data_IF_501896025672
#
_entry.id   IF_501896025672
#
_cell.length_a   1.000
_cell.length_b   1.000
_cell.length_c   1.000
_cell.angle_alpha   90.00
_cell.angle_beta   90.00
_cell.angle_gamma   90.00
#
_symmetry.space_group_name_H-M   'P 1'
#
loop_
_entity.id
_entity.type
_entity.pdbx_description
1 polymer ?
#
# COMPACT_ATOMS: atom_id res chain seq x y z
N UNK A 1 -50.96 36.58 64.73
CA UNK A 1 -50.02 37.33 64.56
C UNK A 1 -48.81 37.41 65.24
N UNK A 2 -47.80 36.43 64.92
CA UNK A 2 -46.72 36.67 66.02
C UNK A 2 -45.55 36.19 64.65
N UNK A 3 -44.59 36.70 64.20
CA UNK A 3 -43.49 36.27 62.97
C UNK A 3 -42.38 35.72 63.84
N UNK A 4 -42.08 34.84 63.41
CA UNK A 4 -40.38 34.39 63.79
C UNK A 4 -39.41 34.15 62.33
N UNK A 5 -38.45 35.40 63.12
CA UNK A 5 -37.60 35.32 61.59
C UNK A 5 -36.46 34.20 62.47
N UNK A 6 -36.41 33.37 61.92
CA UNK A 6 -35.11 32.69 61.42
C UNK A 6 -34.39 33.54 60.87
N UNK A 7 -32.47 33.68 61.15
CA UNK A 7 -31.75 33.95 60.33
C UNK A 7 -30.81 32.48 59.80
N UNK A 8 -30.70 32.37 58.80
CA UNK A 8 -29.56 31.34 58.65
C UNK A 8 -27.77 32.04 57.82
N UNK A 9 -27.44 32.85 59.00
CA UNK A 9 -25.80 33.45 58.53
C UNK A 9 -25.04 32.54 58.48
N UNK A 10 -24.59 31.26 58.07
CA UNK A 10 -23.70 30.46 58.28
C UNK A 10 -22.57 29.85 57.21
N UNK A 11 -23.93 29.94 55.72
CA UNK A 11 -23.07 28.77 54.76
C UNK A 11 -22.14 29.99 53.86
N UNK A 12 -22.45 30.86 53.56
CA UNK A 12 -21.94 32.37 52.75
C UNK A 12 -20.29 32.64 53.28
N UNK A 13 -20.56 32.64 54.30
CA UNK A 13 -18.56 32.82 54.72
C UNK A 13 -16.97 31.53 54.45
N UNK A 14 -17.99 30.48 54.97
CA UNK A 14 -16.60 29.43 54.03
C UNK A 14 -16.59 29.42 52.93
N UNK A 15 -17.39 29.33 51.96
CA UNK A 15 -16.86 29.35 50.44
C UNK A 15 -16.29 30.24 49.95
N UNK A 16 -16.21 31.51 50.57
CA UNK A 16 -15.04 32.68 50.11
C UNK A 16 -13.65 33.07 50.68
N UNK A 17 -13.88 31.65 52.22
CA UNK A 17 -12.49 31.12 52.06
C UNK A 17 -11.78 30.04 51.80
N UNK A 18 -12.25 29.34 51.68
CA UNK A 18 -12.04 28.16 50.81
C UNK A 18 -11.21 28.63 49.31
N UNK A 19 -11.72 29.23 48.83
CA UNK A 19 -11.90 30.10 47.16
C UNK A 19 -10.78 30.61 47.47
N UNK A 20 -10.17 31.55 48.58
CA UNK A 20 -9.13 32.35 48.87
C UNK A 20 -7.62 31.49 49.26
N UNK A 21 -8.40 30.35 49.87
CA UNK A 21 -6.99 29.52 50.46
C UNK A 21 -6.48 29.02 49.31
N UNK A 22 -7.55 28.20 48.29
CA UNK A 22 -6.91 27.36 47.01
C UNK A 22 -5.98 28.33 46.03
N UNK A 23 -6.53 29.54 45.84
CA UNK A 23 -5.76 30.82 45.46
C UNK A 23 -4.02 31.45 45.88
N UNK A 24 -4.13 30.75 47.29
CA UNK A 24 -3.30 30.84 47.47
C UNK A 24 -2.01 29.55 47.94
N UNK A 25 -2.41 28.66 47.77
CA UNK A 25 -1.83 27.64 46.97
C UNK A 25 -1.57 27.42 45.53
N UNK A 26 -2.01 27.91 44.63
CA UNK A 26 -1.81 28.34 43.39
C UNK A 26 -0.56 28.71 43.59
N UNK A 27 -0.72 30.17 43.83
CA UNK A 27 0.85 30.78 43.81
C UNK A 27 2.14 30.50 44.28
N UNK A 28 2.09 29.61 45.18
CA UNK A 28 3.21 28.47 46.36
C UNK A 28 3.96 27.91 45.16
N UNK A 29 2.78 27.08 43.75
CA UNK A 29 3.51 26.21 43.12
C UNK A 29 4.00 26.97 41.86
N UNK A 30 4.23 28.17 41.82
CA UNK A 30 4.93 28.90 40.57
C UNK A 30 6.20 29.31 41.28
N UNK A 31 6.57 29.28 42.69
CA UNK A 31 7.93 30.21 43.06
C UNK A 31 9.06 28.82 43.47
N UNK A 32 8.39 27.62 43.00
CA UNK A 32 9.05 26.31 43.87
C UNK A 32 9.85 25.58 42.54
N UNK A 33 10.04 26.02 41.17
CA UNK A 33 11.28 24.97 40.59
C UNK A 33 12.61 26.01 39.78
N UNK A 34 13.27 26.72 41.25
CA UNK A 34 14.99 27.32 40.55
C UNK A 34 15.10 27.11 41.68
N UNK A 35 16.20 25.63 41.72
CA UNK A 35 17.78 25.07 41.84
C UNK A 35 17.81 23.69 41.92
N UNK A 36 18.00 23.44 40.56
CA UNK A 36 19.36 22.70 39.68
C UNK A 36 20.03 23.77 39.74
N UNK A 37 21.08 23.89 40.24
CA UNK A 37 22.11 24.91 39.89
C UNK A 37 22.67 24.14 39.12
N UNK A 38 22.65 23.52 37.87
CA UNK A 38 23.28 23.22 36.29
C UNK A 38 24.47 24.37 36.25
N UNK A 39 25.35 23.85 37.07
CA UNK A 39 26.96 24.75 36.14
C UNK A 39 26.40 24.70 34.75
N UNK A 40 25.91 25.91 34.09
CA UNK A 40 26.14 26.94 33.58
C UNK A 40 27.84 26.83 33.02
N UNK A 41 28.35 25.49 32.73
CA UNK A 41 29.30 25.30 32.03
C UNK A 41 29.16 26.63 31.01
N UNK A 42 30.38 27.09 30.87
CA UNK A 42 30.33 28.35 29.85
C UNK A 42 30.81 27.49 28.44
N UNK A 43 29.56 26.57 27.85
CA UNK A 43 30.02 26.32 27.08
C UNK A 43 30.23 27.45 26.01
N UNK A 44 31.72 27.04 25.57
CA UNK A 44 32.46 28.07 24.74
C UNK A 44 31.83 28.52 23.59
N UNK A 45 31.58 29.55 23.97
CA UNK A 45 30.69 30.32 22.95
C UNK A 45 30.80 30.75 21.37
N UNK A 46 32.47 30.52 21.15
CA UNK A 46 33.03 29.58 20.13
C UNK A 46 32.37 28.24 19.34
N UNK A 47 32.14 27.04 20.60
CA UNK A 47 31.59 25.93 19.52
C UNK A 47 30.01 26.16 19.67
N UNK A 48 29.08 27.00 20.33
CA UNK A 48 27.93 27.26 19.88
C UNK A 48 27.80 27.72 18.76
N UNK A 49 28.75 29.03 18.16
CA UNK A 49 28.59 29.89 17.03
C UNK A 49 29.05 29.08 15.95
N UNK A 50 30.24 27.80 16.11
CA UNK A 50 30.60 27.01 14.92
C UNK A 50 29.09 25.90 14.64
N UNK A 51 28.73 25.30 15.71
CA UNK A 51 27.49 24.73 15.61
C UNK A 51 26.30 25.40 14.79
N UNK A 52 25.97 26.60 14.94
CA UNK A 52 24.67 27.06 14.46
C UNK A 52 25.50 27.96 13.07
N UNK A 53 26.87 28.34 12.94
CA UNK A 53 26.96 28.24 11.45
C UNK A 53 26.70 26.86 10.32
N UNK A 54 26.96 25.83 11.13
CA UNK A 54 27.56 24.97 10.27
C UNK A 54 25.32 24.42 10.14
N UNK A 55 25.04 24.82 10.79
CA UNK A 55 22.96 24.67 10.76
C UNK A 55 22.11 25.82 9.80
N UNK A 56 22.99 27.01 9.93
CA UNK A 56 22.76 27.41 9.06
C UNK A 56 23.53 27.68 6.99
N UNK A 57 24.55 26.58 7.26
CA UNK A 57 25.37 26.13 6.40
C UNK A 57 24.28 24.79 5.82
N UNK A 58 23.86 23.92 6.70
CA UNK A 58 23.00 22.58 6.65
C UNK A 58 21.62 23.27 5.74
N UNK A 59 21.26 23.99 6.20
CA UNK A 59 19.36 24.59 5.78
C UNK A 59 19.77 25.27 4.50
N UNK A 60 20.40 26.12 4.02
CA UNK A 60 21.19 26.58 2.97
C UNK A 60 20.79 25.94 1.95
N UNK A 61 21.70 24.42 2.26
CA UNK A 61 21.91 23.77 1.67
C UNK A 61 20.56 22.94 1.10
N UNK A 62 19.93 22.78 1.97
CA UNK A 62 18.54 21.79 2.13
C UNK A 62 17.39 22.43 1.22
N UNK A 63 17.96 23.84 1.41
CA UNK A 63 17.15 24.91 1.01
C UNK A 63 17.27 24.80 -0.28
N UNK A 64 18.76 24.81 -0.86
CA UNK A 64 18.93 24.69 -2.66
C UNK A 64 18.54 23.54 -3.10
N UNK A 65 18.56 22.21 -3.01
CA UNK A 65 18.23 20.65 -2.64
C UNK A 65 16.70 20.89 -3.07
N UNK A 66 15.68 21.53 -2.64
CA UNK A 66 14.14 21.31 -2.35
C UNK A 66 13.98 22.47 -3.48
N UNK A 67 14.56 23.09 -3.86
CA UNK A 67 14.56 24.02 -5.09
C UNK A 67 14.96 23.75 -6.18
N UNK A 68 15.77 22.46 -6.48
CA UNK A 68 15.92 21.73 -7.42
C UNK A 68 15.33 20.52 -7.68
N UNK A 69 15.12 20.09 -6.64
CA UNK A 69 13.56 19.04 -6.41
C UNK A 69 12.32 19.59 -7.22
N UNK A 70 12.11 20.59 -6.67
CA UNK A 70 10.63 21.55 -7.37
C UNK A 70 10.57 21.54 -8.94
N UNK A 71 12.36 22.04 -9.50
CA UNK A 71 12.20 22.56 -10.60
C UNK A 71 11.63 20.65 -11.44
N UNK A 72 12.84 20.51 -10.76
CA UNK A 72 12.67 18.49 -11.38
C UNK A 72 11.48 17.86 -11.62
N UNK A 73 10.73 18.27 -10.55
CA UNK A 73 9.33 17.52 -10.11
C UNK A 73 8.47 18.20 -11.57
N UNK A 74 8.67 19.52 -11.44
CA UNK A 74 7.45 20.13 -12.40
C UNK A 74 7.70 20.30 -13.77
N UNK A 75 9.25 19.66 -14.30
CA UNK A 75 9.95 19.28 -15.17
C UNK A 75 9.44 17.68 -15.85
N UNK A 76 9.21 16.75 -15.15
CA UNK A 76 8.71 15.72 -15.05
C UNK A 76 7.20 15.91 -15.12
N UNK A 77 6.47 16.59 -14.38
CA UNK A 77 4.94 17.11 -14.98
C UNK A 77 4.58 17.20 -16.16
N UNK A 78 5.46 18.41 -16.58
CA UNK A 78 4.82 18.69 -18.25
C UNK A 78 5.87 17.75 -18.94
N UNK A 79 6.69 17.06 -18.79
CA UNK A 79 7.26 15.96 -19.67
C UNK A 79 5.87 14.73 -19.63
N UNK A 80 5.41 14.16 -19.05
CA UNK A 80 4.50 13.18 -18.32
C UNK A 80 2.88 13.59 -19.06
N UNK A 81 2.74 15.13 -18.88
CA UNK A 81 1.23 15.63 -19.86
C UNK A 81 1.70 15.35 -21.27
N UNK A 82 3.11 15.76 -21.40
CA UNK A 82 3.57 15.87 -22.90
C UNK A 82 3.37 14.03 -23.67
N UNK A 83 3.74 13.10 -23.20
CA UNK A 83 3.66 11.92 -23.44
C UNK A 83 2.10 11.22 -23.35
N UNK A 84 1.21 12.19 -22.46
CA UNK A 84 -0.01 11.62 -22.11
C UNK A 84 -1.12 11.83 -23.57
N UNK A 85 -0.49 13.33 -23.67
CA UNK A 85 -1.22 13.84 -25.01
C UNK A 85 -0.92 13.23 -26.26
N UNK A 86 0.35 12.92 -26.15
CA UNK A 86 0.93 12.32 -27.48
C UNK A 86 -0.10 10.79 -27.73
N UNK A 87 0.05 10.41 -26.48
CA UNK A 87 -0.54 8.79 -26.26
C UNK A 87 -2.15 8.72 -27.05
N UNK A 88 -2.71 9.90 -26.16
CA UNK A 88 -4.10 9.99 -26.33
C UNK A 88 -4.57 10.50 -28.47
N UNK A 89 -3.53 11.55 -28.99
CA UNK A 89 -3.72 11.73 -30.00
C UNK A 89 -3.43 10.31 -30.94
N UNK A 90 -2.25 9.90 -30.68
CA UNK A 90 -2.06 8.40 -30.98
C UNK A 90 -2.92 7.35 -30.98
N UNK A 91 -3.47 6.90 -30.18
CA UNK A 91 -5.10 6.16 -29.66
C UNK A 91 -5.79 6.86 -31.13
N UNK A 92 -6.24 7.93 -31.31
CA UNK A 92 -7.47 8.23 -32.42
C UNK A 92 -7.61 7.74 -33.67
N UNK A 93 -6.33 7.45 -34.19
CA UNK A 93 -5.38 7.23 -35.16
C UNK A 93 -5.92 5.02 -35.11
N UNK A 94 -5.75 4.66 -34.27
CA UNK A 94 -5.94 3.00 -33.87
C UNK A 94 -7.70 3.14 -34.29
N UNK A 95 -8.00 1.95 -35.01
CA UNK A 95 -9.20 1.21 -34.89
C UNK A 95 -9.62 0.45 -33.64
N UNK A 96 -11.18 0.13 -33.88
CA UNK A 96 -11.23 -0.79 -32.65
C UNK A 96 -10.39 -1.97 -32.03
N UNK A 97 -10.34 -2.99 -32.97
CA UNK A 97 -9.31 -3.99 -32.96
C UNK A 97 -7.77 -3.92 -32.53
N UNK A 98 -7.50 -2.94 -32.92
CA UNK A 98 -6.25 -2.39 -32.21
C UNK A 98 -6.08 -1.70 -30.79
N UNK A 99 -7.41 -0.47 -30.47
CA UNK A 99 -7.60 -0.42 -29.28
C UNK A 99 -7.56 -1.59 -28.45
N UNK A 100 -8.13 -2.76 -28.70
CA UNK A 100 -8.56 -3.42 -27.48
C UNK A 100 -7.47 -4.14 -27.63
N UNK A 101 -6.45 -4.74 -28.40
CA UNK A 101 -5.04 -5.87 -28.36
C UNK A 101 -4.52 -4.72 -27.35
N UNK A 102 -4.32 -2.86 -27.41
CA UNK A 102 -4.10 -2.14 -26.63
C UNK A 102 -4.24 -2.43 -25.13
N UNK A 103 -5.94 -2.54 -25.01
CA UNK A 103 -6.35 -2.72 -23.41
C UNK A 103 -5.66 -4.17 -22.98
N UNK A 104 -5.86 -4.71 -23.81
CA UNK A 104 -5.72 -6.08 -23.34
C UNK A 104 -3.78 -6.19 -23.20
N UNK A 105 -3.19 -5.78 -23.42
CA UNK A 105 -1.71 -5.41 -22.62
C UNK A 105 -1.70 -4.83 -21.40
N UNK A 106 -2.83 -4.14 -21.33
CA UNK A 106 -2.96 -3.83 -19.81
C UNK A 106 -2.79 -4.42 -18.75
N UNK A 107 -3.17 -5.79 -19.03
CA UNK A 107 -3.16 -6.81 -17.93
C UNK A 107 -2.16 -8.64 -18.46
N UNK A 108 -1.75 -8.66 -17.61
CA UNK A 108 -0.93 -9.29 -17.46
C UNK A 108 -1.25 -10.50 -16.45
N UNK A 109 -1.35 -11.91 -16.92
CA UNK A 109 -1.69 -13.00 -15.97
C UNK A 109 -0.38 -13.83 -15.97
N UNK A 110 -0.12 -14.47 -14.75
CA UNK A 110 0.86 -15.55 -14.32
C UNK A 110 0.20 -16.71 -13.50
N UNK A 111 0.67 -17.77 -13.99
CA UNK A 111 0.26 -18.55 -13.44
C UNK A 111 1.89 -19.36 -12.49
N UNK A 112 1.75 -19.59 -11.34
CA UNK A 112 2.97 -19.90 -10.48
C UNK A 112 2.72 -21.30 -9.49
N UNK A 113 3.63 -21.69 -9.52
CA UNK A 113 4.21 -23.39 -8.24
C UNK A 113 5.04 -22.62 -7.88
N UNK A 114 5.00 -22.70 -6.28
CA UNK A 114 5.94 -22.09 -5.42
C UNK A 114 6.24 -21.12 -5.66
N UNK A 115 5.95 -20.15 -6.51
CA UNK A 115 6.31 -18.83 -6.73
C UNK A 115 7.15 -18.75 -8.06
N UNK A 116 6.97 -20.06 -8.95
CA UNK A 116 8.08 -20.43 -9.84
C UNK A 116 6.76 -20.15 -11.33
N UNK A 117 6.84 -19.44 -12.03
CA UNK A 117 5.90 -19.37 -13.53
C UNK A 117 6.09 -20.39 -13.98
N UNK A 118 5.03 -21.23 -14.87
CA UNK A 118 4.82 -22.00 -15.71
C UNK A 118 5.14 -21.37 -16.90
N UNK A 119 6.35 -21.63 -17.43
CA UNK A 119 6.60 -21.08 -18.40
C UNK A 119 6.53 -21.50 -20.07
N UNK A 120 6.10 -23.33 -19.77
CA UNK A 120 5.42 -24.15 -20.94
C UNK A 120 4.82 -25.10 -21.14
N UNK A 121 4.52 -25.53 -21.92
CA UNK A 121 3.21 -27.00 -22.06
C UNK A 121 3.73 -28.14 -21.27
N UNK A 122 4.92 -28.20 -20.73
CA UNK A 122 5.17 -29.64 -20.02
C UNK A 122 4.69 -30.11 -19.01
N UNK A 123 4.58 -31.22 -18.87
CA UNK A 123 4.04 -31.98 -17.51
C UNK A 123 4.87 -31.26 -15.92
N UNK A 124 4.43 -31.12 -15.35
CA UNK A 124 5.14 -30.98 -14.77
C UNK A 124 5.54 -31.70 -13.28
N UNK A 125 6.70 -32.08 -12.75
CA UNK A 125 7.12 -33.06 -11.31
C UNK A 125 7.52 -32.34 -10.54
N UNK A 126 7.12 -32.63 -9.46
CA UNK A 126 7.66 -31.53 -8.42
C UNK A 126 7.78 -32.79 -6.78
N UNK A 127 8.55 -32.96 -5.69
CA UNK A 127 9.20 -33.45 -5.07
C UNK A 127 8.46 -32.85 -3.68
N UNK A 128 7.66 -32.34 -3.48
CA UNK A 128 6.57 -31.57 -1.95
C UNK A 128 5.77 -32.17 -2.20
N UNK A 129 5.17 -32.19 -0.97
CA UNK A 129 4.12 -32.64 -0.62
C UNK A 129 3.39 -31.02 -0.40
N UNK A 130 3.75 -30.14 0.22
CA UNK A 130 3.31 -28.96 0.82
C UNK A 130 3.72 -28.04 -0.41
N UNK A 131 2.26 -27.35 -1.10
CA UNK A 131 3.11 -26.69 -2.75
C UNK A 131 1.64 -25.60 -2.53
N UNK A 132 2.38 -24.28 -3.30
CA UNK A 132 1.12 -23.30 -3.76
C UNK A 132 1.24 -23.20 -4.95
N UNK A 133 -0.21 -23.39 -5.50
CA UNK A 133 -0.44 -22.82 -6.96
C UNK A 133 -1.27 -21.60 -7.11
N UNK A 134 -0.63 -20.64 -7.82
CA UNK A 134 -0.95 -18.99 -7.87
C UNK A 134 -1.21 -18.55 -9.47
N UNK A 135 -2.70 -17.70 -8.73
CA UNK A 135 -3.21 -17.12 -10.48
C UNK A 135 -2.63 -15.97 -10.14
N UNK A 136 -2.17 -15.16 -10.94
CA UNK A 136 -1.86 -13.45 -10.37
C UNK A 136 -2.43 -12.70 -11.69
N UNK A 137 -3.10 -11.68 -11.29
CA UNK A 137 -3.08 -10.73 -12.67
C UNK A 137 -2.18 -9.33 -12.14
N UNK A 138 -1.95 -8.56 -13.09
CA UNK A 138 -0.86 -7.63 -12.93
C UNK A 138 -1.39 -6.23 -13.93
N UNK A 139 -2.04 -5.11 -13.37
CA UNK A 139 -2.16 -4.30 -14.21
C UNK A 139 -1.41 -3.08 -14.54
N UNK A 140 -1.22 -2.56 -15.90
CA UNK A 140 -0.66 -1.56 -15.96
C UNK A 140 -0.62 -0.53 -15.31
N UNK A 141 0.17 0.23 -14.54
CA UNK A 141 -0.10 1.83 -14.18
C UNK A 141 -0.52 3.07 -14.53
N UNK A 142 -0.80 2.69 -16.24
CA UNK A 142 -0.76 4.04 -16.81
C UNK A 142 -1.91 3.62 -17.54
N UNK A 143 -2.88 2.51 -16.53
CA UNK A 143 -4.19 2.39 -17.57
C UNK A 143 -5.18 3.57 -17.97
N UNK A 144 -5.04 4.92 -17.77
CA UNK A 144 -6.32 6.29 -17.36
C UNK A 144 -6.25 6.47 -19.28
N UNK A 145 -5.47 5.88 -19.97
CA UNK A 145 -5.33 6.49 -21.37
C UNK A 145 -6.12 5.98 -22.56
N UNK A 146 -6.48 5.02 -21.95
CA UNK A 146 -7.62 3.92 -23.24
C UNK A 146 -9.24 3.45 -22.52
N UNK A 147 -10.16 4.45 -21.75
CA UNK A 147 -11.13 4.61 -21.39
C UNK A 147 -12.69 4.53 -22.27
N UNK A 148 -12.91 4.20 -22.75
CA UNK A 148 -13.54 2.81 -22.16
C UNK A 148 -13.47 1.45 -22.43
N UNK A 149 -11.98 1.13 -23.17
CA UNK A 149 -11.76 0.02 -23.25
C UNK A 149 -10.97 -0.65 -22.62
N UNK A 150 -10.65 0.23 -21.11
CA UNK A 150 -9.52 -0.85 -20.55
C UNK A 150 -10.59 -2.06 -19.56
N UNK A 151 -11.75 -2.08 -19.52
CA UNK A 151 -12.15 -3.52 -18.94
C UNK A 151 -12.57 -4.41 -19.85
N UNK A 152 -12.16 -4.26 -21.22
CA UNK A 152 -12.94 -4.89 -22.49
C UNK A 152 -11.44 -5.56 -22.60
N UNK A 153 -10.64 -5.29 -21.83
CA UNK A 153 -8.49 -5.15 -21.68
C UNK A 153 -8.54 -6.66 -20.78
N UNK A 154 -9.46 -7.05 -20.02
CA UNK A 154 -9.39 -8.00 -18.74
C UNK A 154 -9.62 -9.38 -19.75
N UNK A 155 -10.06 -10.75 -18.76
CA UNK A 155 -10.24 -11.90 -19.32
C UNK A 155 -11.96 -11.89 -18.53
N UNK A 156 -12.81 -12.17 -19.25
CA UNK A 156 -14.07 -12.15 -19.23
C UNK A 156 -14.46 -12.64 -17.89
N UNK A 157 -14.65 -11.49 -17.17
CA UNK A 157 -15.66 -11.84 -15.40
C UNK A 157 -14.43 -12.05 -14.97
N UNK A 158 -14.33 -12.96 -13.81
CA UNK A 158 -13.53 -13.02 -12.64
C UNK A 158 -12.23 -13.96 -13.23
N UNK A 159 -10.75 -13.69 -13.17
CA UNK A 159 -9.63 -13.79 -13.37
C UNK A 159 -9.64 -15.37 -12.69
N UNK A 160 -9.65 -15.75 -11.60
CA UNK A 160 -9.34 -16.82 -10.94
C UNK A 160 -10.34 -17.91 -11.72
N UNK A 161 -11.50 -17.42 -12.29
CA UNK A 161 -12.32 -18.53 -12.66
C UNK A 161 -12.31 -19.07 -14.12
N UNK A 162 -10.87 -18.52 -14.58
CA UNK A 162 -10.43 -19.31 -15.77
C UNK A 162 -9.31 -19.79 -15.44
N UNK A 163 -9.06 -20.56 -14.53
CA UNK A 163 -8.44 -21.67 -13.73
C UNK A 163 -8.99 -22.63 -12.75
N UNK A 164 -9.42 -23.99 -13.51
CA UNK A 164 -9.87 -25.05 -12.56
C UNK A 164 -8.88 -26.14 -12.03
N UNK A 165 -8.41 -26.51 -10.64
CA UNK A 165 -7.81 -27.63 -10.32
C UNK A 165 -8.76 -28.81 -10.22
N UNK A 166 -8.29 -30.17 -11.30
CA UNK A 166 -8.98 -31.12 -11.09
C UNK A 166 -8.12 -32.45 -10.52
N UNK A 167 -8.92 -33.15 -9.57
CA UNK A 167 -8.08 -34.43 -9.37
C UNK A 167 -7.27 -33.92 -7.93
N UNK A 168 -7.26 -33.11 -7.05
CA UNK A 168 -6.91 -32.51 -5.99
C UNK A 168 -7.70 -31.33 -5.18
N UNK A 169 -8.12 -31.08 -4.00
CA UNK A 169 -8.51 -30.13 -3.56
C UNK A 169 -7.38 -29.51 -2.64
N UNK A 170 -7.51 -27.96 -2.77
CA UNK A 170 -7.09 -27.18 -1.95
C UNK A 170 -7.14 -27.14 -0.26
N UNK A 171 -6.36 -27.26 0.79
CA UNK A 171 -6.97 -27.06 2.07
C UNK A 171 -7.04 -25.92 2.47
N UNK A 172 -6.69 -24.46 1.70
CA UNK A 172 -7.59 -23.29 1.95
C UNK A 172 -6.89 -22.93 0.82
N UNK A 173 -7.82 -21.09 0.25
CA UNK A 173 -7.37 -20.47 -0.76
C UNK A 173 -7.66 -19.06 -0.30
N UNK A 174 -6.31 -18.35 -1.03
CA UNK A 174 -6.02 -16.79 -0.36
C UNK A 174 -6.52 -16.03 -1.53
N UNK A 175 -6.40 -15.07 -0.95
CA UNK A 175 -6.41 -13.58 -2.05
C UNK A 175 -5.01 -12.50 -1.37
N UNK A 176 -4.56 -12.43 -2.50
CA UNK A 176 -3.96 -11.03 -2.25
C UNK A 176 -4.16 -10.07 -3.18
N UNK A 177 -4.59 -8.69 -2.14
CA UNK A 177 -5.27 -7.52 -2.99
C UNK A 177 -3.98 -6.34 -3.02
N UNK A 178 -4.08 -5.90 -4.06
CA UNK A 178 -3.17 -5.03 -3.92
C UNK A 178 -3.26 -3.65 -5.54
N UNK A 179 -3.14 -2.79 -5.45
CA UNK A 179 -3.39 -1.51 -6.45
C UNK A 179 -3.43 -2.05 -7.89
N UNK A 180 -1.79 -2.65 -8.39
CA UNK A 180 -1.32 -3.68 -9.54
C UNK A 180 -1.54 -4.70 -9.82
N UNK A 181 -0.77 -5.17 -8.55
CA UNK A 181 -1.16 -6.77 -8.86
C UNK A 181 -2.18 -7.42 -7.94
N UNK A 182 -2.48 -8.40 -7.89
CA UNK A 182 -3.90 -8.98 -7.01
C UNK A 182 -3.47 -10.85 -7.83
N UNK A 183 -3.94 -11.50 -6.60
CA UNK A 183 -3.60 -13.01 -6.82
C UNK A 183 -4.50 -13.73 -5.87
N UNK A 184 -4.77 -15.17 -6.31
CA UNK A 184 -5.44 -16.39 -5.71
C UNK A 184 -4.36 -17.09 -5.55
N UNK A 185 -4.38 -17.66 -4.17
CA UNK A 185 -3.36 -18.92 -4.09
C UNK A 185 -3.79 -19.73 -3.17
N UNK A 186 -3.75 -20.90 -4.05
CA UNK A 186 -4.42 -22.33 -3.73
C UNK A 186 -3.39 -23.09 -2.83
N UNK A 187 -3.33 -23.48 -2.05
CA UNK A 187 -2.05 -24.19 -0.62
C UNK A 187 -2.97 -25.22 -1.04
N UNK A 188 -1.88 -26.49 -0.47
CA UNK A 188 -1.97 -27.36 -0.92
C UNK A 188 -1.00 -28.54 0.48
N UNK A 189 -1.46 -29.52 1.08
CA UNK A 189 -0.75 -29.35 1.95
C UNK A 189 -0.54 -31.09 2.23
N UNK A 190 0.40 -32.28 2.68
CA UNK A 190 0.41 -33.65 3.13
C UNK A 190 -0.43 -33.97 2.01
N UNK A 191 0.04 -33.75 0.27
CA UNK A 191 -0.66 -34.67 -0.74
C UNK A 191 0.67 -35.50 -0.66
N UNK A 192 -0.26 -37.19 -1.10
CA UNK A 192 0.60 -38.35 -1.51
C UNK A 192 1.68 -38.42 -2.41
N UNK A 193 2.52 -38.85 -2.56
CA UNK A 193 3.45 -39.14 -3.54
C UNK A 193 2.50 -39.87 -4.41
N UNK A 194 2.76 -39.72 -5.55
CA UNK A 194 2.12 -40.61 -7.08
C UNK A 194 1.25 -40.06 -7.51
N UNK A 195 0.57 -38.70 -7.15
CA UNK A 195 -0.85 -38.34 -7.00
C UNK A 195 -0.40 -37.80 -8.89
N UNK A 196 -1.29 -37.46 -9.33
CA UNK A 196 -1.84 -36.95 -10.67
C UNK A 196 -3.07 -36.26 -10.62
N UNK A 197 -2.84 -34.64 -10.88
CA UNK A 197 -3.52 -34.07 -11.18
C UNK A 197 -3.64 -32.85 -12.12
N UNK A 198 -4.61 -31.91 -12.38
CA UNK A 198 -4.65 -31.07 -13.54
C UNK A 198 -5.15 -30.14 -13.08
N UNK A 199 -4.33 -28.68 -14.16
CA UNK A 199 -4.87 -27.46 -14.27
C UNK A 199 -5.61 -27.21 -15.44
N UNK A 200 -6.80 -27.28 -15.53
CA UNK A 200 -7.43 -26.81 -16.42
C UNK A 200 -7.81 -25.26 -17.02
N UNK A 201 -7.14 -24.81 -18.33
CA UNK A 201 -7.44 -22.82 -18.40
C UNK A 201 -8.45 -23.12 -19.07
N UNK A 202 -9.04 -21.71 -19.34
CA UNK A 202 -9.76 -21.50 -19.84
C UNK A 202 -9.20 -20.60 -21.50
N UNK A 203 -9.98 -20.99 -22.68
CA UNK A 203 -8.69 -20.03 -23.71
C UNK A 203 -8.46 -19.09 -23.78
N UNK A 204 -9.14 -18.17 -22.90
CA UNK A 204 -8.75 -16.84 -22.67
C UNK A 204 -7.08 -16.81 -22.02
N UNK A 205 -7.34 -17.42 -20.80
CA UNK A 205 -6.36 -17.28 -19.85
C UNK A 205 -4.90 -18.30 -20.73
N UNK A 206 -5.21 -18.95 -21.23
CA UNK A 206 -4.30 -19.88 -22.18
C UNK A 206 -3.49 -19.09 -23.16
N UNK A 207 -4.59 -17.88 -24.19
CA UNK A 207 -3.90 -17.18 -25.07
C UNK A 207 -3.05 -16.24 -24.18
N UNK A 208 -3.56 -15.33 -23.15
CA UNK A 208 -2.83 -14.35 -22.52
C UNK A 208 -1.61 -14.95 -21.19
N UNK A 209 -1.74 -16.19 -20.83
CA UNK A 209 -0.17 -16.38 -20.45
C UNK A 209 0.67 -17.17 -21.89
N UNK A 210 0.26 -17.26 -23.08
CA UNK A 210 1.37 -17.82 -23.89
C UNK A 210 1.39 -19.66 -24.14
N UNK A 211 0.75 -20.05 -23.43
CA UNK A 211 0.59 -21.33 -23.63
C UNK A 211 -0.30 -21.91 -24.85
N UNK A 212 0.45 -23.38 -24.88
CA UNK A 212 -0.53 -24.05 -26.32
C UNK A 212 -1.66 -24.69 -25.82
N UNK A 213 -1.38 -25.60 -24.26
CA UNK A 213 -2.68 -26.46 -24.21
C UNK A 213 -3.26 -25.93 -23.33
N UNK A 214 -4.28 -25.76 -22.96
CA UNK A 214 -5.35 -25.55 -21.70
C UNK A 214 -5.33 -26.18 -20.81
N UNK A 215 -4.38 -27.82 -20.96
CA UNK A 215 -4.39 -28.77 -19.57
C UNK A 215 -2.96 -28.91 -19.69
N UNK A 216 -2.48 -28.91 -18.31
CA UNK A 216 -1.22 -28.72 -18.07
C UNK A 216 -1.15 -30.11 -16.94
N UNK A 217 -0.61 -31.50 -17.05
CA UNK A 217 -0.66 -32.23 -16.09
C UNK A 217 0.56 -32.19 -14.97
N UNK A 218 0.15 -32.26 -13.96
CA UNK A 218 1.12 -31.68 -12.91
C UNK A 218 0.86 -33.20 -11.97
N UNK A 219 2.41 -33.87 -11.59
CA UNK A 219 2.70 -35.14 -10.97
C UNK A 219 3.27 -34.71 -9.46
N UNK A 220 3.01 -35.62 -8.66
CA UNK A 220 3.42 -35.10 -7.30
C UNK A 220 4.45 -36.44 -7.37
N UNK A 221 5.63 -36.33 -6.77
CA UNK A 221 6.53 -37.40 -6.72
C UNK A 221 6.73 -37.87 -5.31
#
# INVERSE_FOLDING_TARGET
MIIMIKNDMGCLKMRKLTVLIFLLIGLILIVGCNKETSEFEKTDSSETKKETKLYEEKIKELEEQNNEYKILNSQLEEESDSYKNFAKETIKHLDDDEILELAKNEFRYKIEIDGKPIIDNKDIEFNNSNFKISIIEEQSIVSSTIDPWFEKGSLDGEYQDHLEIIGIEPININSTDGTIVTGFIYEFKDIPENINFKLKLSNQLKERIGLKNSIINIHVK
#
